data_IF_274800098362
#
_entry.id   IF_274800098362
#
_cell.length_a   1.000
_cell.length_b   1.000
_cell.length_c   1.000
_cell.angle_alpha   90.00
_cell.angle_beta   90.00
_cell.angle_gamma   90.00
#
_symmetry.space_group_name_H-M   'P 1'
#
loop_
_entity.id
_entity.type
_entity.pdbx_description
1 polymer ?
#
# COMPACT_ATOMS: atom_id res chain seq x y z
N UNK A 1 -0.75 -3.11 35.70
CA UNK A 1 0.49 -3.14 35.35
C UNK A 1 0.83 -2.98 34.04
N UNK A 2 1.50 -2.42 33.76
CA UNK A 2 2.42 -2.24 32.10
C UNK A 2 3.29 -3.65 31.52
N UNK A 3 2.42 -4.66 30.69
CA UNK A 3 3.00 -5.97 30.28
C UNK A 3 4.45 -5.56 29.86
N UNK A 4 5.28 -6.36 30.09
CA UNK A 4 6.30 -6.49 29.22
C UNK A 4 6.50 -7.11 28.17
N UNK A 5 6.99 -6.10 26.83
CA UNK A 5 6.94 -6.99 25.62
C UNK A 5 8.31 -6.66 24.99
N UNK A 6 8.67 -7.67 24.63
CA UNK A 6 9.90 -7.90 23.73
C UNK A 6 10.27 -7.86 22.32
N UNK A 7 11.15 -7.16 21.55
CA UNK A 7 11.04 -7.35 20.04
C UNK A 7 12.82 -7.83 20.03
N UNK A 8 13.04 -9.13 19.31
CA UNK A 8 13.86 -9.80 18.52
C UNK A 8 14.09 -9.37 17.37
N UNK A 9 15.31 -9.15 16.75
CA UNK A 9 15.59 -9.20 15.15
C UNK A 9 16.49 -10.35 15.29
N UNK A 10 16.57 -11.24 13.64
CA UNK A 10 17.49 -12.31 13.50
C UNK A 10 19.02 -11.88 13.54
N UNK A 11 19.28 -10.65 13.86
CA UNK A 11 20.46 -10.16 14.11
C UNK A 11 20.85 -10.30 15.44
N UNK A 12 20.28 -10.81 16.52
CA UNK A 12 20.29 -10.94 17.55
C UNK A 12 20.15 -9.58 18.51
N UNK A 13 20.07 -8.28 17.91
CA UNK A 13 19.48 -7.35 18.89
C UNK A 13 18.05 -7.66 19.09
N UNK A 14 17.78 -6.91 20.65
CA UNK A 14 16.67 -7.34 21.14
C UNK A 14 16.41 -6.18 22.23
N UNK A 15 14.75 -5.20 21.79
CA UNK A 15 14.24 -4.36 22.39
C UNK A 15 13.52 -4.68 23.57
N UNK A 16 13.58 -4.19 24.51
CA UNK A 16 12.64 -4.43 26.23
C UNK A 16 11.90 -3.21 26.15
N UNK A 17 10.26 -3.29 25.83
CA UNK A 17 9.42 -2.53 26.41
C UNK A 17 8.30 -2.53 27.25
N UNK A 18 7.50 -2.34 26.93
CA UNK A 18 6.17 -2.12 27.32
C UNK A 18 5.04 -2.88 26.58
N UNK A 19 3.58 -3.62 26.80
CA UNK A 19 2.73 -3.85 25.56
C UNK A 19 1.76 -2.63 25.86
N UNK A 20 1.39 -2.21 24.55
CA UNK A 20 0.12 -1.42 24.67
C UNK A 20 -0.92 -1.79 23.85
N UNK A 21 -1.56 -2.93 23.53
CA UNK A 21 -2.28 -3.36 22.82
C UNK A 21 -2.52 -5.34 23.03
N UNK A 22 -2.96 -6.49 21.96
CA UNK A 22 -3.32 -7.30 22.18
C UNK A 22 -2.11 -7.90 23.05
N UNK A 23 -2.27 -9.09 24.09
CA UNK A 23 -0.98 -10.32 23.87
C UNK A 23 -0.86 -10.84 23.01
N UNK A 24 -0.04 -11.93 23.09
CA UNK A 24 0.55 -13.16 21.92
C UNK A 24 1.94 -12.92 21.43
N UNK A 25 1.99 -13.86 20.57
CA UNK A 25 3.58 -13.40 19.73
C UNK A 25 3.53 -13.56 18.33
N UNK A 26 3.97 -12.63 17.12
CA UNK A 26 3.83 -12.78 15.69
C UNK A 26 5.12 -12.42 15.30
N UNK A 27 5.39 -13.09 14.17
CA UNK A 27 6.57 -12.56 13.37
C UNK A 27 6.64 -11.70 11.85
N UNK A 28 7.32 -11.33 12.07
CA UNK A 28 7.17 -10.36 10.59
C UNK A 28 8.18 -9.30 9.99
N UNK A 29 8.50 -8.88 9.09
CA UNK A 29 9.94 -8.27 8.18
C UNK A 29 9.48 -6.89 9.25
N UNK A 30 10.23 -6.70 10.11
CA UNK A 30 10.23 -5.52 10.50
C UNK A 30 11.22 -4.19 10.10
N UNK A 31 9.80 -3.48 9.99
CA UNK A 31 10.24 -1.96 8.75
C UNK A 31 9.83 -0.44 9.76
N UNK A 32 9.93 0.50 9.08
CA UNK A 32 9.74 1.84 9.87
C UNK A 32 8.86 2.78 8.93
N UNK A 33 8.10 3.52 9.10
CA UNK A 33 7.23 4.30 8.58
C UNK A 33 7.57 5.61 8.80
N UNK A 34 8.13 6.56 7.91
CA UNK A 34 8.08 7.84 8.66
C UNK A 34 7.06 9.08 8.45
N UNK A 35 5.77 8.43 8.78
CA UNK A 35 4.83 9.63 8.67
C UNK A 35 4.29 10.00 9.73
N UNK A 36 4.01 11.37 10.31
CA UNK A 36 3.47 11.99 11.36
C UNK A 36 2.38 11.79 11.50
N UNK A 37 1.51 11.29 11.10
CA UNK A 37 0.24 10.80 11.08
C UNK A 37 -0.58 10.22 10.24
N UNK A 38 -1.41 9.77 10.30
CA UNK A 38 -2.15 8.69 9.82
C UNK A 38 -1.88 7.24 9.34
N UNK A 39 -1.95 6.77 11.25
CA UNK A 39 -1.59 5.90 11.63
C UNK A 39 -2.27 4.66 11.81
N UNK A 40 -3.54 5.27 11.61
CA UNK A 40 -5.09 4.32 11.36
C UNK A 40 -5.29 3.86 9.93
N UNK A 41 -5.08 4.98 9.17
CA UNK A 41 -4.87 4.18 7.78
C UNK A 41 -3.23 3.43 7.37
N UNK A 42 -2.93 3.52 8.29
CA UNK A 42 -1.62 2.57 8.23
C UNK A 42 -1.56 1.20 8.56
N UNK A 43 -2.35 0.99 10.24
CA UNK A 43 -2.87 0.10 10.39
C UNK A 43 -4.30 -0.99 9.02
N UNK A 44 -4.74 0.03 8.49
CA UNK A 44 -5.89 -0.94 7.59
C UNK A 44 -5.50 -1.06 6.29
N UNK A 45 -3.78 -0.79 5.68
CA UNK A 45 -3.48 -0.72 4.88
C UNK A 45 -3.23 -2.42 4.72
N UNK A 46 -3.47 -2.89 3.60
CA UNK A 46 -3.22 -4.41 3.19
C UNK A 46 -1.75 -4.95 3.31
N UNK A 47 -1.30 -3.80 2.44
CA UNK A 47 -0.01 -3.88 1.90
C UNK A 47 0.56 -4.03 3.06
N UNK A 48 0.66 -4.23 4.51
CA UNK A 48 1.36 -3.74 5.32
C UNK A 48 1.39 -5.83 6.10
N UNK A 49 0.58 -6.52 5.33
CA UNK A 49 0.60 -7.87 5.67
C UNK A 49 1.78 -8.75 5.75
N UNK A 50 2.38 -9.29 6.60
CA UNK A 50 3.72 -9.95 7.24
C UNK A 50 4.77 -8.78 7.53
N UNK A 51 4.20 -7.89 8.15
CA UNK A 51 5.26 -6.62 8.40
C UNK A 51 5.05 -6.47 9.79
N UNK A 52 6.28 -5.96 10.73
CA UNK A 52 5.74 -5.17 12.01
C UNK A 52 6.13 -3.63 12.13
N UNK A 53 5.70 -3.12 11.87
CA UNK A 53 5.54 -1.42 11.74
C UNK A 53 6.10 -0.86 12.77
N UNK A 54 7.29 -0.11 12.46
CA UNK A 54 7.97 0.84 13.32
C UNK A 54 6.88 2.42 13.27
N UNK A 55 6.78 3.27 14.07
CA UNK A 55 6.42 4.58 13.50
C UNK A 55 7.73 5.61 13.81
N UNK A 56 8.17 6.33 13.30
CA UNK A 56 9.26 7.30 13.51
C UNK A 56 8.75 8.35 14.08
N UNK A 57 7.61 9.00 14.22
CA UNK A 57 7.41 9.67 15.30
C UNK A 57 7.00 9.66 16.36
N UNK A 58 7.53 10.56 17.27
CA UNK A 58 7.63 9.72 18.80
C UNK A 58 6.14 9.98 19.51
N UNK A 59 5.60 10.54 19.42
CA UNK A 59 4.33 9.96 20.14
C UNK A 59 3.02 9.76 18.99
N UNK A 60 2.25 8.12 19.48
CA UNK A 60 1.68 8.13 18.48
C UNK A 60 0.13 7.79 19.23
N UNK A 61 -1.12 7.51 18.24
CA UNK A 61 -2.54 7.42 19.14
C UNK A 61 -2.64 8.80 20.04
N UNK A 62 -2.40 10.37 19.84
CA UNK A 62 -2.80 11.44 19.99
C UNK A 62 -4.18 11.47 19.71
N UNK A 63 -4.27 11.58 18.64
CA UNK A 63 -5.95 12.04 17.95
C UNK A 63 -6.94 10.56 18.03
N UNK A 64 -6.80 9.39 18.41
CA UNK A 64 -7.59 8.51 18.38
C UNK A 64 -7.65 7.33 17.34
N UNK A 65 -8.79 7.19 17.61
CA UNK A 65 -9.28 5.82 15.90
C UNK A 65 -10.83 6.22 15.86
N UNK A 66 -11.00 6.30 14.19
CA UNK A 66 -12.90 6.27 14.43
C UNK A 66 -13.08 5.34 13.18
N UNK A 67 -14.30 5.53 12.70
CA UNK A 67 -14.86 4.72 11.52
C UNK A 67 -14.41 4.95 10.40
N UNK A 68 -14.05 6.21 9.81
CA UNK A 68 -13.80 6.71 8.93
C UNK A 68 -12.33 6.68 7.77
N UNK A 69 -11.57 6.62 9.05
CA UNK A 69 -10.03 7.06 8.37
C UNK A 69 -9.64 5.04 8.49
N UNK A 70 -10.53 4.40 7.49
CA UNK A 70 -10.31 3.52 7.34
C UNK A 70 -9.19 3.03 6.16
N UNK A 71 -8.91 1.77 5.97
CA UNK A 71 -8.66 1.32 3.97
C UNK A 71 -9.03 0.05 3.98
N UNK A 72 -9.88 0.01 4.96
CA UNK A 72 -10.05 -1.87 4.89
C UNK A 72 -10.82 -1.97 5.98
N UNK A 73 -11.09 -3.27 6.03
CA UNK A 73 -12.29 -4.13 7.28
C UNK A 73 -11.56 -3.89 8.40
N UNK A 74 -9.93 -4.23 8.17
CA UNK A 74 -9.79 -4.57 9.40
C UNK A 74 -8.16 -4.56 9.22
N UNK A 75 -7.41 -4.39 10.37
CA UNK A 75 -5.65 -3.73 10.46
C UNK A 75 -5.01 -5.14 9.92
N UNK A 76 -4.25 -5.56 8.94
CA UNK A 76 -3.66 -6.20 8.26
C UNK A 76 -1.71 -6.66 8.80
N UNK A 77 -1.19 -5.69 9.69
CA UNK A 77 0.08 -5.67 10.02
C UNK A 77 -0.05 -6.88 10.79
N UNK A 78 1.06 -6.88 11.24
CA UNK A 78 1.71 -8.69 11.82
C UNK A 78 1.86 -7.75 13.67
N UNK A 79 2.65 -6.43 13.85
CA UNK A 79 2.67 -6.01 14.73
C UNK A 79 3.29 -4.33 14.94
N UNK A 80 3.16 -3.92 15.50
CA UNK A 80 2.70 -2.06 15.86
C UNK A 80 4.06 -1.78 16.78
N UNK A 81 4.81 -0.92 16.96
CA UNK A 81 6.12 -0.69 17.24
C UNK A 81 5.88 1.21 17.26
N UNK A 82 5.80 1.88 18.65
CA UNK A 82 5.80 3.12 18.59
C UNK A 82 6.89 4.09 19.92
N UNK A 83 7.63 4.77 19.75
CA UNK A 83 8.22 5.39 20.63
C UNK A 83 7.19 5.38 22.45
N UNK A 84 6.53 6.10 22.09
CA UNK A 84 5.38 6.19 22.92
C UNK A 84 3.81 6.37 22.43
N UNK A 85 3.11 5.84 23.20
CA UNK A 85 1.64 5.74 23.17
C UNK A 85 0.78 6.93 23.60
N UNK A 86 0.30 7.83 23.00
CA UNK A 86 -0.95 8.75 24.02
C UNK A 86 -1.28 7.93 24.53
N UNK A 87 -1.52 8.56 25.98
CA UNK A 87 -2.67 7.90 27.01
C UNK A 87 -3.77 8.70 26.62
N UNK A 88 -4.13 9.33 25.90
CA UNK A 88 -5.25 10.43 25.74
C UNK A 88 -5.85 10.60 24.54
N UNK A 89 -6.62 9.88 23.52
CA UNK A 89 -6.97 10.73 22.51
C UNK A 89 -7.71 12.38 22.53
N UNK A 90 -7.44 13.05 21.58
CA UNK A 90 -7.61 14.18 21.92
C UNK A 90 -8.16 14.96 20.58
N UNK A 91 -9.36 14.20 19.70
CA UNK A 91 -9.76 15.04 18.78
C UNK A 91 -11.14 14.50 18.55
N UNK A 92 -11.90 15.87 17.80
CA UNK A 92 -13.44 15.60 18.05
C UNK A 92 -14.11 13.89 17.27
N UNK A 93 -13.27 13.66 16.02
CA UNK A 93 -14.08 12.56 15.48
C UNK A 93 -13.25 11.26 16.21
N UNK A 94 -12.60 11.37 17.18
CA UNK A 94 -12.18 9.87 18.27
C UNK A 94 -13.42 9.42 18.78
N UNK A 95 -13.40 7.98 18.29
CA UNK A 95 -14.64 7.33 18.87
C UNK A 95 -13.55 6.08 19.85
N UNK A 96 -12.15 6.05 19.62
CA UNK A 96 -11.98 5.31 21.18
C UNK A 96 -10.43 5.50 20.90
N UNK A 97 -9.41 4.78 22.13
CA UNK A 97 -8.20 4.74 21.68
C UNK A 97 -7.62 3.68 20.91
N UNK A 98 -5.91 4.27 20.97
CA UNK A 98 -5.55 3.18 19.61
C UNK A 98 -4.77 2.11 20.40
N UNK A 99 -5.01 1.79 21.78
CA UNK A 99 -4.69 0.83 22.47
C UNK A 99 -5.72 -0.15 22.25
N UNK A 100 -6.68 0.42 22.78
CA UNK A 100 -8.23 -0.44 22.67
C UNK A 100 -8.31 -0.99 21.59
N UNK A 101 -8.14 -0.02 20.12
CA UNK A 101 -8.40 -0.93 18.84
C UNK A 101 -7.40 -2.02 18.59
N UNK A 102 -6.47 -1.74 18.90
CA UNK A 102 -5.17 -3.26 19.02
C UNK A 102 -5.65 -4.19 19.68
N UNK A 103 -5.62 -3.85 21.16
CA UNK A 103 -6.29 -4.95 21.51
C UNK A 103 -7.52 -5.80 21.24
N UNK A 104 -8.58 -5.39 20.77
CA UNK A 104 -9.83 -5.43 19.60
C UNK A 104 -9.79 -6.16 18.54
N UNK A 105 -8.56 -6.16 18.03
CA UNK A 105 -8.01 -6.42 16.33
C UNK A 105 -7.32 -7.50 16.58
N UNK A 106 -6.77 -7.63 18.05
CA UNK A 106 -5.66 -8.95 18.43
C UNK A 106 -3.67 -8.44 17.73
N UNK A 107 -4.02 -7.32 17.66
CA UNK A 107 -2.61 -6.88 17.03
C UNK A 107 -1.85 -6.72 18.64
N UNK A 108 -0.76 -7.38 18.25
CA UNK A 108 0.29 -7.27 19.04
C UNK A 108 1.21 -5.82 19.27
N UNK A 109 1.35 -5.05 20.20
CA UNK A 109 2.09 -3.70 20.20
C UNK A 109 3.12 -3.51 21.27
N UNK A 110 4.16 -2.67 20.71
CA UNK A 110 5.10 -2.23 21.82
C UNK A 110 5.56 -0.69 21.94
N UNK A 111 5.75 -0.64 22.80
CA UNK A 111 6.41 1.04 23.59
C UNK A 111 6.75 1.24 24.12
N UNK A 112 7.75 2.34 24.64
CA UNK A 112 9.06 2.61 25.18
C UNK A 112 10.47 2.14 24.81
N UNK A 113 10.26 1.50 24.07
CA UNK A 113 11.75 0.95 23.51
C UNK A 113 12.68 2.61 22.38
N UNK A 114 13.85 2.57 22.54
CA UNK A 114 14.33 3.32 21.08
C UNK A 114 14.49 3.38 20.01
N UNK A 115 13.52 3.64 19.32
CA UNK A 115 12.83 3.59 18.35
C UNK A 115 13.72 4.23 16.75
N UNK A 116 14.27 5.14 17.22
CA UNK A 116 15.55 5.87 17.03
C UNK A 116 16.80 4.49 16.24
N UNK A 117 16.94 4.00 17.21
CA UNK A 117 18.01 3.12 17.26
C UNK A 117 17.84 2.03 16.82
N UNK A 118 16.43 1.67 16.26
CA UNK A 118 16.13 0.55 15.96
C UNK A 118 15.78 0.94 14.12
N UNK A 119 15.40 2.04 14.03
CA UNK A 119 15.14 2.33 12.23
C UNK A 119 16.69 2.79 12.09
N UNK A 120 17.38 3.11 12.53
CA UNK A 120 18.92 3.40 12.84
C UNK A 120 19.42 2.10 11.62
N UNK A 121 19.55 0.90 12.61
CA UNK A 121 19.73 -0.48 12.35
C UNK A 121 18.80 -1.18 10.96
N UNK A 122 17.82 -0.86 10.57
CA UNK A 122 17.21 -1.14 9.87
C UNK A 122 17.84 -0.50 8.47
N UNK A 123 17.84 0.68 8.28
CA UNK A 123 18.30 1.53 7.42
C UNK A 123 20.03 0.97 7.19
N UNK A 124 20.61 0.88 8.12
CA UNK A 124 22.17 0.53 7.63
C UNK A 124 22.28 -1.04 7.56
N UNK A 125 21.64 -1.91 7.64
CA UNK A 125 21.89 -3.58 7.88
C UNK A 125 20.52 -4.11 6.58
N UNK A 126 19.72 -3.29 6.54
CA UNK A 126 18.44 -3.77 5.45
C UNK A 126 17.27 -3.89 6.46
N UNK A 127 16.02 -3.95 6.07
CA UNK A 127 14.91 -4.77 6.67
C UNK A 127 15.26 -6.07 6.97
N UNK A 128 14.53 -6.26 8.56
CA UNK A 128 14.84 -8.01 8.88
C UNK A 128 13.98 -8.51 9.69
N UNK A 129 13.75 -9.53 9.80
CA UNK A 129 12.83 -10.37 9.81
C UNK A 129 12.65 -10.20 11.26
N UNK A 130 11.87 -10.69 12.72
CA UNK A 130 11.97 -10.35 14.03
C UNK A 130 10.82 -10.99 14.43
N UNK A 131 10.16 -11.09 15.69
CA UNK A 131 9.63 -11.62 16.56
C UNK A 131 9.16 -10.26 17.67
N UNK A 132 7.75 -10.18 17.79
CA UNK A 132 7.10 -9.59 18.77
C UNK A 132 6.45 -10.44 19.60
N UNK A 133 7.18 -10.03 20.72
CA UNK A 133 6.23 -11.31 21.87
C UNK A 133 6.00 -10.82 23.30
N UNK A 134 4.89 -10.89 24.24
CA UNK A 134 4.81 -10.44 24.98
C UNK A 134 4.73 -11.94 26.02
N UNK A 135 4.83 -13.21 25.31
CA UNK A 135 4.64 -14.37 25.87
C UNK A 135 5.73 -14.78 26.57
N UNK A 136 6.56 -15.23 25.35
CA UNK A 136 7.92 -15.29 25.24
C UNK A 136 8.99 -14.52 25.58
N UNK A 137 9.48 -14.05 26.95
CA UNK A 137 10.78 -13.06 27.58
C UNK A 137 12.07 -13.27 27.40
N UNK A 138 12.42 -14.52 26.86
CA UNK A 138 13.60 -15.23 26.47
C UNK A 138 14.20 -14.62 25.26
N UNK A 139 15.37 -14.15 25.31
CA UNK A 139 16.11 -13.19 24.33
C UNK A 139 16.30 -14.39 23.39
N UNK A 140 17.06 -15.63 23.53
CA UNK A 140 17.84 -16.52 22.87
C UNK A 140 16.65 -17.45 22.03
N UNK A 141 15.72 -17.53 22.88
CA UNK A 141 14.70 -18.05 22.47
C UNK A 141 13.94 -17.24 21.15
N UNK A 142 13.67 -15.85 21.25
CA UNK A 142 13.07 -15.21 20.04
C UNK A 142 14.03 -14.38 19.71
N UNK A 143 15.32 -14.98 19.78
CA UNK A 143 16.10 -14.75 18.15
C UNK A 143 16.35 -15.96 17.51
N UNK A 144 16.02 -16.82 18.04
CA UNK A 144 16.30 -18.43 16.91
C UNK A 144 14.95 -18.46 16.15
N UNK A 145 14.00 -17.76 17.35
CA UNK A 145 12.23 -17.36 15.85
C UNK A 145 12.75 -16.75 14.73
N UNK A 146 13.29 -15.56 15.62
CA UNK A 146 13.34 -14.40 14.01
C UNK A 146 14.04 -14.54 13.02
N UNK A 147 15.34 -15.82 13.34
CA UNK A 147 16.18 -16.45 12.19
C UNK A 147 15.44 -16.79 11.21
N UNK A 148 14.36 -18.32 12.22
CA UNK A 148 13.60 -19.30 11.42
C UNK A 148 12.06 -18.72 10.89
N UNK A 149 11.89 -17.41 11.05
CA UNK A 149 10.70 -16.66 9.80
C UNK A 149 10.83 -16.75 8.67
N UNK A 150 9.73 -16.88 7.78
CA UNK A 150 9.51 -17.14 6.97
C UNK A 150 10.37 -15.92 6.03
N UNK A 151 9.91 -14.69 6.26
CA UNK A 151 9.91 -13.33 5.87
C UNK A 151 9.17 -12.86 4.48
N UNK A 152 9.10 -11.80 3.39
CA UNK A 152 8.90 -12.05 2.65
C UNK A 152 8.44 -12.31 0.84
N UNK A 153 10.03 -12.45 0.74
CA UNK A 153 10.74 -13.01 -0.18
C UNK A 153 9.50 -14.68 -0.76
N UNK A 154 9.18 -14.67 -1.56
CA UNK A 154 8.85 -16.01 -2.34
C UNK A 154 7.15 -16.54 -1.93
N UNK A 155 6.48 -15.43 -1.17
CA UNK A 155 5.41 -15.59 -0.53
C UNK A 155 4.34 -15.22 -1.25
N UNK A 156 3.36 -15.42 -1.46
CA UNK A 156 2.05 -15.04 -2.24
C UNK A 156 1.32 -14.34 -0.96
N UNK A 157 1.48 -13.40 -0.67
CA UNK A 157 0.71 -12.62 0.61
C UNK A 157 -0.45 -12.35 0.31
N UNK A 158 -1.11 -11.84 -1.50
CA UNK A 158 -1.94 -11.41 -1.71
C UNK A 158 -3.20 -12.16 -1.54
N UNK A 159 -3.11 -13.82 -1.59
CA UNK A 159 -4.28 -14.63 -1.22
C UNK A 159 -4.55 -14.48 0.24
N UNK A 160 -3.66 -13.68 1.03
CA UNK A 160 -4.31 -13.51 2.97
C UNK A 160 -5.50 -12.41 2.59
N UNK A 161 -5.67 -11.31 1.70
CA UNK A 161 -6.01 -10.29 2.22
C UNK A 161 -6.57 -9.94 0.84
N UNK A 162 -7.20 -10.36 0.06
CA UNK A 162 -8.22 -10.57 -1.03
C UNK A 162 -9.71 -10.64 -0.63
N UNK A 163 -10.48 -10.38 -1.21
CA UNK A 163 -12.53 -10.40 -0.84
C UNK A 163 -12.06 -12.15 -1.63
N UNK A 164 -13.12 -12.63 -0.83
CA UNK A 164 -13.94 -14.24 -1.45
C UNK A 164 -14.71 -14.24 -2.32
N UNK A 165 -15.40 -12.67 -2.71
CA UNK A 165 -16.19 -12.11 -4.48
C UNK A 165 -16.05 -11.39 -4.32
N UNK A 166 -16.56 -11.02 -5.61
CA UNK A 166 -17.16 -9.62 -6.17
C UNK A 166 -17.93 -8.52 -5.53
N UNK A 167 -17.39 -7.48 -5.55
CA UNK A 167 -18.14 -6.39 -4.75
C UNK A 167 -18.31 -5.83 -5.58
N UNK A 168 -19.95 -5.10 -5.49
CA UNK A 168 -20.29 -4.07 -5.96
C UNK A 168 -20.30 -2.44 -5.32
N UNK A 169 -19.08 -1.29 -5.79
CA UNK A 169 -18.60 -0.51 -5.07
C UNK A 169 -19.53 0.77 -5.03
N UNK A 170 -20.17 1.38 -3.84
CA UNK A 170 -21.08 2.43 -3.80
C UNK A 170 -20.28 3.49 -3.12
N UNK A 171 -19.15 3.24 -2.36
CA UNK A 171 -18.79 4.54 -1.17
C UNK A 171 -17.82 5.25 -2.08
N UNK A 172 -18.44 6.60 -1.58
CA UNK A 172 -17.35 8.10 -2.04
C UNK A 172 -16.78 8.67 -1.17
N UNK A 173 -15.14 9.44 -1.66
CA UNK A 173 -14.27 10.09 -0.59
C UNK A 173 -15.51 11.17 0.51
N UNK A 174 -15.18 10.14 1.51
CA UNK A 174 -15.83 11.38 2.69
C UNK A 174 -15.44 13.02 2.61
N UNK A 175 -16.44 13.86 3.26
CA UNK A 175 -16.14 14.97 3.05
C UNK A 175 -15.07 15.94 3.68
N UNK A 176 -14.28 15.45 4.37
CA UNK A 176 -12.80 15.55 4.89
C UNK A 176 -11.89 15.19 3.66
N UNK A 177 -12.28 13.97 2.81
CA UNK A 177 -11.16 14.01 2.13
C UNK A 177 -11.23 14.67 0.77
N UNK A 178 -12.28 15.68 0.27
CA UNK A 178 -12.06 16.38 -0.70
C UNK A 178 -11.55 17.44 -0.63
N UNK A 179 -10.77 17.55 -1.56
CA UNK A 179 -10.39 19.48 -1.75
C UNK A 179 -10.92 20.45 -1.87
N UNK A 180 -11.14 21.65 -1.23
CA UNK A 180 -11.45 22.89 -1.16
C UNK A 180 -11.67 23.20 -2.59
N UNK A 181 -13.22 22.90 -3.50
CA UNK A 181 -13.29 23.92 -5.23
C UNK A 181 -13.55 22.12 -5.66
N UNK A 182 -13.19 20.98 -5.06
CA UNK A 182 -13.31 19.97 -6.07
C UNK A 182 -14.92 19.55 -6.36
N UNK A 183 -15.33 20.02 -7.33
CA UNK A 183 -16.84 19.60 -8.17
C UNK A 183 -16.57 18.28 -8.53
N UNK A 184 -17.40 16.81 -7.90
CA UNK A 184 -17.52 15.50 -8.55
C UNK A 184 -18.32 15.95 -9.52
N UNK A 185 -17.09 15.49 -10.66
CA UNK A 185 -17.38 16.13 -12.36
C UNK A 185 -18.14 14.76 -12.49
N UNK A 186 -19.89 15.38 -12.44
CA UNK A 186 -20.99 14.46 -12.96
C UNK A 186 -20.46 14.61 -14.58
N UNK A 187 -19.78 13.93 -15.32
CA UNK A 187 -20.11 13.70 -16.45
C UNK A 187 -21.22 12.84 -17.08
N UNK A 188 -21.82 13.12 -17.54
CA UNK A 188 -23.18 12.24 -17.99
C UNK A 188 -23.27 11.21 -18.24
N UNK A 189 -21.92 10.47 -18.49
CA UNK A 189 -21.23 9.25 -18.88
C UNK A 189 -20.84 8.39 -17.85
N UNK A 190 -21.32 7.02 -16.99
CA UNK A 190 -20.92 6.74 -16.24
C UNK A 190 -19.81 5.68 -17.04
N UNK A 191 -18.50 5.53 -16.71
CA UNK A 191 -17.44 4.46 -16.60
C UNK A 191 -17.71 3.32 -16.25
N UNK A 192 -17.45 2.43 -16.42
CA UNK A 192 -17.36 0.98 -15.64
C UNK A 192 -16.32 0.32 -15.43
N UNK A 193 -15.37 0.89 -13.99
CA UNK A 193 -14.13 0.26 -13.83
C UNK A 193 -14.48 -0.87 -13.24
N UNK A 194 -13.45 -2.13 -13.87
CA UNK A 194 -13.29 -3.17 -12.90
C UNK A 194 -11.93 -2.92 -12.09
N UNK A 195 -12.04 -3.25 -10.68
CA UNK A 195 -10.42 -3.12 -10.19
C UNK A 195 -10.30 -4.60 -9.61
N UNK A 196 -8.80 -5.06 -9.91
CA UNK A 196 -8.16 -6.05 -9.48
C UNK A 196 -8.04 -5.86 -8.13
N UNK A 197 -8.04 -6.44 -6.66
CA UNK A 197 -8.26 -6.59 -5.71
C UNK A 197 -7.12 -7.35 -5.53
N UNK A 198 -5.78 -6.60 -5.48
CA UNK A 198 -4.69 -7.45 -4.27
C UNK A 198 -4.26 -7.24 -3.05
N UNK A 199 -5.23 -6.09 -2.59
CA UNK A 199 -5.23 -6.38 -1.20
C UNK A 199 -5.48 -4.41 -0.97
N UNK A 200 -6.51 -3.90 -1.99
CA UNK A 200 -6.79 -2.69 -2.35
C UNK A 200 -6.75 -1.96 -0.86
N UNK A 201 -6.53 -0.43 -0.91
CA UNK A 201 -6.68 0.42 0.11
C UNK A 201 -8.18 0.88 -0.47
N UNK A 202 -9.24 1.00 0.33
CA UNK A 202 -10.69 1.55 -0.55
C UNK A 202 -10.53 3.03 -0.78
N UNK A 203 -9.55 3.64 -0.05
CA UNK A 203 -9.76 5.00 -1.33
C UNK A 203 -9.05 5.32 -2.63
N UNK A 204 -8.92 4.11 -2.96
CA UNK A 204 -8.54 3.93 -4.54
C UNK A 204 -9.85 4.00 -4.67
N UNK A 205 -10.82 2.72 -4.44
CA UNK A 205 -12.44 2.89 -5.05
C UNK A 205 -13.10 4.47 -4.61
N UNK A 206 -13.19 4.77 -3.70
CA UNK A 206 -13.71 5.84 -3.10
C UNK A 206 -13.06 6.60 -4.70
N UNK A 207 -12.19 7.42 -4.47
CA UNK A 207 -11.83 8.30 -6.08
C UNK A 207 -12.30 7.86 -7.17
N UNK A 208 -12.29 6.41 -7.57
CA UNK A 208 -13.14 6.37 -8.84
C UNK A 208 -14.37 6.62 -8.83
N UNK A 209 -14.93 6.33 -7.80
CA UNK A 209 -16.23 6.33 -7.79
C UNK A 209 -16.76 7.42 -7.13
N UNK A 210 -15.94 8.35 -7.00
CA UNK A 210 -15.94 10.24 -6.49
C UNK A 210 -16.12 10.97 -8.31
N UNK A 211 -15.21 10.31 -9.33
CA UNK A 211 -15.22 11.03 -10.13
C UNK A 211 -16.42 10.53 -11.88
N UNK A 212 -17.83 9.16 -10.73
CA UNK A 212 -18.14 9.35 -11.29
C UNK A 212 -18.81 7.89 -11.92
N UNK A 213 -17.33 6.99 -11.75
CA UNK A 213 -17.22 5.55 -12.44
C UNK A 213 -17.65 4.85 -11.65
N UNK A 214 -18.33 3.84 -12.08
CA UNK A 214 -19.18 2.09 -11.42
C UNK A 214 -18.03 1.74 -11.33
N UNK A 215 -17.79 0.94 -10.09
CA UNK A 215 -17.00 0.35 -9.67
C UNK A 215 -17.27 -1.36 -9.45
N UNK A 216 -16.35 -2.00 -9.72
CA UNK A 216 -16.71 -3.61 -9.52
C UNK A 216 -15.38 -4.28 -9.05
N UNK A 217 -15.27 -4.42 -7.87
CA UNK A 217 -14.10 -4.97 -7.60
C UNK A 217 -13.97 -6.36 -7.66
N UNK A 218 -13.02 -6.79 -8.03
CA UNK A 218 -12.78 -8.26 -7.95
C UNK A 218 -11.83 -8.84 -7.70
N UNK A 219 -12.04 -10.04 -6.93
CA UNK A 219 -10.59 -10.57 -6.34
C UNK A 219 -9.48 -10.73 -7.45
N UNK A 220 -8.22 -10.53 -6.84
CA UNK A 220 -7.10 -10.71 -7.80
C UNK A 220 -6.56 -11.63 -8.30
N UNK A 221 -7.39 -13.01 -7.75
CA UNK A 221 -6.97 -14.75 -8.46
C UNK A 221 -8.07 -14.44 -9.97
N UNK A 222 -8.66 -13.44 -9.99
CA UNK A 222 -10.08 -13.23 -11.16
C UNK A 222 -9.14 -13.53 -12.80
N UNK A 223 -9.58 -14.39 -13.40
CA UNK A 223 -9.00 -14.46 -14.38
C UNK A 223 -9.52 -13.39 -15.63
N UNK A 224 -9.07 -13.51 -17.01
CA UNK A 224 -9.36 -12.30 -17.96
C UNK A 224 -10.51 -12.55 -18.68
N UNK A 225 -11.08 -13.82 -18.71
CA UNK A 225 -12.52 -13.93 -18.90
C UNK A 225 -13.13 -12.96 -18.01
N UNK A 226 -13.07 -13.59 -16.56
CA UNK A 226 -14.14 -13.08 -15.35
C UNK A 226 -13.91 -11.24 -15.32
N UNK A 227 -12.89 -10.74 -15.92
CA UNK A 227 -13.08 -9.81 -15.95
C UNK A 227 -13.98 -8.74 -17.20
N UNK A 228 -13.80 -9.22 -18.61
CA UNK A 228 -14.27 -9.62 -19.61
C UNK A 228 -15.82 -9.47 -19.51
N UNK A 229 -16.24 -10.42 -18.50
CA UNK A 229 -18.12 -10.81 -18.58
C UNK A 229 -18.55 -9.50 -17.57
N UNK A 230 -17.80 -8.71 -17.12
CA UNK A 230 -18.27 -7.27 -16.61
C UNK A 230 -18.45 -6.37 -17.35
N UNK A 231 -17.90 -6.18 -18.99
CA UNK A 231 -17.96 -5.34 -19.81
C UNK A 231 -17.21 -3.96 -19.39
N UNK A 232 -15.72 -4.17 -18.68
CA UNK A 232 -15.52 -2.87 -18.51
C UNK A 232 -14.76 -1.28 -19.29
N UNK A 233 -14.58 -0.20 -19.04
CA UNK A 233 -14.41 0.61 -20.09
C UNK A 233 -12.82 0.74 -19.38
N UNK A 234 -12.18 0.19 -18.11
CA UNK A 234 -11.22 0.39 -18.07
C UNK A 234 -10.37 -0.73 -16.81
N UNK A 235 -9.33 -1.18 -16.70
CA UNK A 235 -8.90 -2.12 -15.86
C UNK A 235 -8.05 -1.42 -14.49
N UNK A 236 -8.39 -1.23 -13.32
CA UNK A 236 -7.36 -0.99 -13.08
C UNK A 236 -6.76 -2.03 -11.52
N UNK A 237 -5.39 -1.87 -11.44
CA UNK A 237 -4.92 -2.53 -10.56
C UNK A 237 -4.34 -2.09 -9.48
N UNK A 238 -4.71 -2.94 -8.16
CA UNK A 238 -4.41 -2.19 -6.50
C UNK A 238 -3.14 -2.12 -6.45
N UNK A 239 -2.80 -1.65 -5.06
CA UNK A 239 -2.06 -1.90 -4.36
C UNK A 239 -2.01 -3.42 -3.41
N UNK A 240 -1.68 -4.01 -2.97
CA UNK A 240 -1.11 -5.45 -2.28
C UNK A 240 0.13 -5.63 -1.49
N UNK A 241 0.13 -6.54 -0.83
CA UNK A 241 1.22 -7.04 0.02
C UNK A 241 2.15 -7.80 -0.58
N UNK A 242 3.73 -7.69 -0.11
CA UNK A 242 4.69 -8.74 -0.62
C UNK A 242 5.41 -8.62 -1.34
N UNK A 243 5.73 -10.11 -1.97
CA UNK A 243 6.81 -10.14 -3.56
C UNK A 243 5.72 -10.10 -4.30
N UNK A 244 5.62 -9.72 -5.82
CA UNK A 244 5.34 -9.59 -6.98
C UNK A 244 5.26 -11.01 -7.84
N UNK A 245 6.80 -11.50 -7.85
CA UNK A 245 6.73 -12.47 -8.72
C UNK A 245 6.25 -13.84 -8.18
N UNK A 246 5.44 -14.34 -6.73
CA UNK A 246 4.98 -15.49 -6.85
C UNK A 246 3.25 -14.85 -7.25
N UNK A 247 2.99 -14.04 -7.80
CA UNK A 247 1.72 -13.37 -8.23
C UNK A 247 1.32 -13.40 -9.85
N UNK A 248 1.66 -15.18 -10.27
CA UNK A 248 1.70 -15.11 -11.28
C UNK A 248 1.02 -15.03 -12.40
N UNK A 249 -0.56 -15.61 -11.42
CA UNK A 249 -2.08 -15.47 -12.02
C UNK A 249 -2.21 -14.18 -12.26
N UNK A 250 -2.11 -13.56 -11.76
CA UNK A 250 -2.44 -12.13 -12.08
C UNK A 250 -1.32 -11.31 -13.36
N UNK A 251 -0.09 -11.66 -13.13
CA UNK A 251 0.92 -11.28 -14.21
C UNK A 251 0.17 -11.59 -15.59
N UNK A 252 -0.23 -13.00 -15.98
CA UNK A 252 -1.05 -13.54 -16.59
C UNK A 252 -2.03 -12.95 -17.24
N UNK A 253 -3.16 -12.54 -16.35
CA UNK A 253 -4.20 -11.81 -16.05
C UNK A 253 -4.33 -10.52 -16.93
N UNK A 254 -3.13 -9.80 -16.65
CA UNK A 254 -2.89 -8.53 -16.86
C UNK A 254 -2.14 -8.41 -18.35
N UNK A 255 -1.54 -9.30 -18.47
CA UNK A 255 -0.93 -8.94 -19.94
C UNK A 255 -1.77 -9.79 -21.01
N UNK A 256 -2.88 -10.77 -20.90
CA UNK A 256 -3.95 -10.92 -21.65
C UNK A 256 -4.65 -9.35 -21.78
N UNK A 257 -5.12 -8.47 -20.59
CA UNK A 257 -5.98 -7.54 -20.85
C UNK A 257 -5.63 -6.49 -21.12
N UNK A 258 -4.68 -6.13 -20.98
CA UNK A 258 -3.21 -4.61 -21.24
C UNK A 258 -3.64 -4.75 -22.99
N UNK A 259 -4.12 -5.39 -23.81
CA UNK A 259 -4.53 -5.20 -25.14
C UNK A 259 -5.30 -4.67 -25.59
N UNK A 260 -6.43 -4.51 -24.24
CA UNK A 260 -7.49 -4.46 -24.84
C UNK A 260 -8.31 -3.48 -24.28
N UNK A 261 -8.07 -3.20 -23.28
CA UNK A 261 -8.58 -2.02 -22.28
C UNK A 261 -7.33 -0.91 -21.62
N UNK A 262 -8.17 0.21 -21.29
CA UNK A 262 -7.01 0.73 -20.85
C UNK A 262 -6.62 0.77 -19.42
N UNK A 263 -5.27 0.38 -18.62
CA UNK A 263 -4.99 -0.20 -17.70
C UNK A 263 -3.99 1.13 -16.35
N UNK A 264 -4.65 0.86 -15.16
CA UNK A 264 -4.19 1.75 -14.37
C UNK A 264 -3.36 1.10 -13.12
N UNK A 265 -1.92 0.80 -12.35
CA UNK A 265 -1.70 0.47 -11.85
C UNK A 265 -1.15 1.23 -10.74
N UNK A 266 -1.42 0.52 -9.12
CA UNK A 266 -1.02 1.20 -8.26
C UNK A 266 0.00 0.50 -7.56
N UNK A 267 0.96 1.14 -6.96
CA UNK A 267 2.12 -0.14 -6.12
C UNK A 267 2.19 -1.50 -6.67
N UNK A 268 1.58 -2.67 -6.19
CA UNK A 268 1.90 -3.61 -6.38
C UNK A 268 1.43 -4.13 -7.99
N UNK A 269 0.18 -3.19 -8.25
CA UNK A 269 -0.37 -3.20 -9.35
C UNK A 269 0.72 -2.60 -10.24
N UNK A 270 1.60 -1.36 -10.30
CA UNK A 270 2.26 -1.23 -11.12
C UNK A 270 3.86 -2.39 -11.39
N UNK A 271 4.24 -3.10 -10.11
CA UNK A 271 4.86 -4.14 -10.20
C UNK A 271 4.62 -4.95 -11.56
N UNK A 272 3.52 -5.36 -11.24
CA UNK A 272 2.74 -6.41 -11.81
C UNK A 272 2.43 -6.48 -12.77
N UNK A 273 2.17 -5.00 -13.46
CA UNK A 273 2.33 -4.36 -14.69
C UNK A 273 3.16 -4.14 -15.72
N UNK A 274 4.39 -4.08 -14.93
CA UNK A 274 5.78 -4.13 -15.48
C UNK A 274 6.16 -5.43 -15.60
N UNK A 275 5.73 -6.73 -14.32
CA UNK A 275 6.20 -7.91 -14.70
C UNK A 275 5.94 -8.30 -16.19
N UNK A 276 4.40 -8.25 -16.32
CA UNK A 276 3.32 -8.87 -17.47
C UNK A 276 4.04 -8.01 -18.67
N UNK A 277 4.63 -6.76 -18.66
CA UNK A 277 5.52 -6.33 -19.96
C UNK A 277 6.55 -7.05 -20.03
N UNK A 278 7.22 -8.03 -19.24
CA UNK A 278 8.67 -8.94 -19.48
C UNK A 278 9.66 -8.22 -18.55
N UNK A 279 9.48 -6.95 -17.44
CA UNK A 279 10.33 -6.62 -16.82
C UNK A 279 10.38 -7.76 -15.75
N UNK A 280 11.44 -6.90 -14.22
CA UNK A 280 12.05 -7.42 -13.01
C UNK A 280 11.62 -6.79 -12.11
N UNK A 281 11.78 -7.17 -11.10
CA UNK A 281 11.72 -6.51 -9.72
C UNK A 281 12.81 -7.12 -9.12
N UNK A 282 13.22 -6.17 -7.97
CA UNK A 282 14.18 -6.19 -7.26
C UNK A 282 13.70 -5.55 -5.48
N UNK A 283 14.02 -6.49 -4.96
CA UNK A 283 14.13 -6.60 -3.00
C UNK A 283 14.72 -4.79 -2.85
N UNK A 284 13.99 -3.87 -2.58
CA UNK A 284 15.02 -2.52 -1.60
C UNK A 284 15.91 -3.26 -0.65
N UNK A 285 16.83 -2.32 -0.19
CA UNK A 285 17.31 -2.96 1.22
C UNK A 285 16.57 -2.31 2.37
N UNK A 286 15.79 -1.29 2.49
CA UNK A 286 14.59 -1.27 3.52
C UNK A 286 13.19 -0.53 3.04
N UNK A 287 13.36 -0.44 1.98
CA UNK A 287 11.92 -0.06 1.25
C UNK A 287 11.53 1.50 1.50
N UNK A 288 10.77 1.90 0.73
CA UNK A 288 9.91 3.10 0.70
C UNK A 288 8.78 3.16 1.59
N UNK A 289 9.03 3.50 2.79
CA UNK A 289 7.55 3.78 3.62
C UNK A 289 7.13 5.33 4.57
N UNK A 290 6.54 6.20 4.35
CA UNK A 290 6.21 7.31 4.83
C UNK A 290 5.31 8.36 3.50
N UNK A 291 4.85 9.61 3.83
CA UNK A 291 4.30 10.14 3.25
C UNK A 291 5.13 11.52 2.80
N UNK A 292 6.22 11.48 2.56
CA UNK A 292 7.30 12.56 2.54
C UNK A 292 7.92 11.83 1.43
N UNK A 293 7.87 11.33 0.14
CA UNK A 293 8.62 10.85 -0.66
C UNK A 293 8.84 11.64 -2.02
N UNK A 294 9.65 12.58 -2.22
CA UNK A 294 10.07 13.41 -3.23
C UNK A 294 9.92 12.59 -4.51
N UNK A 295 9.21 12.52 -5.59
CA UNK A 295 9.10 11.90 -6.96
C UNK A 295 9.21 13.02 -8.11
N UNK A 296 9.77 12.47 -9.11
CA UNK A 296 10.33 13.53 -10.19
C UNK A 296 9.01 13.19 -11.43
N UNK A 297 8.02 13.83 -11.78
CA UNK A 297 7.54 13.82 -13.00
C UNK A 297 8.44 13.83 -14.20
N UNK A 298 8.50 13.26 -14.90
CA UNK A 298 9.58 12.99 -15.94
C UNK A 298 9.00 14.14 -17.48
N UNK A 299 7.91 13.86 -17.09
CA UNK A 299 7.18 14.63 -18.55
C UNK A 299 7.11 16.27 -18.30
N UNK A 300 6.61 16.60 -16.84
CA UNK A 300 6.41 17.85 -16.36
C UNK A 300 7.78 18.48 -16.07
N UNK A 301 8.24 18.11 -15.34
CA UNK A 301 9.63 18.52 -15.11
C UNK A 301 9.53 18.80 -12.66
N UNK A 302 8.21 18.50 -12.85
CA UNK A 302 7.45 18.90 -11.38
C UNK A 302 7.58 17.54 -10.58
N UNK A 303 8.03 18.11 -9.40
CA UNK A 303 8.36 17.38 -7.72
C UNK A 303 7.03 16.79 -7.89
N UNK A 304 6.61 16.00 -7.16
CA UNK A 304 5.31 15.49 -6.37
C UNK A 304 5.89 15.01 -5.20
N UNK A 305 5.26 15.33 -3.87
CA UNK A 305 5.46 15.02 -2.70
C UNK A 305 4.55 13.54 -2.66
N UNK A 306 5.12 12.42 -2.23
CA UNK A 306 3.91 11.10 -2.21
C UNK A 306 3.90 10.55 -1.06
N UNK A 307 3.01 9.81 -0.84
CA UNK A 307 2.74 8.33 0.14
C UNK A 307 3.51 7.01 -0.19
N UNK A 308 4.13 5.99 0.01
CA UNK A 308 4.89 5.05 -0.75
C UNK A 308 4.70 4.21 0.33
N UNK A 309 4.64 2.69 0.23
CA UNK A 309 4.62 1.58 1.39
C UNK A 309 5.07 0.72 0.01
N UNK A 310 5.74 0.10 0.10
CA UNK A 310 6.66 -0.93 -0.79
C UNK A 310 8.04 -1.43 -0.27
N UNK A 311 8.47 -2.74 -0.11
CA UNK A 311 9.56 -3.12 0.19
C UNK A 311 10.61 -3.68 -1.62
N UNK A 312 9.60 -3.56 -2.62
CA UNK A 312 10.24 -4.24 -4.10
C UNK A 312 10.33 -3.10 -5.26
N UNK A 313 10.63 -2.74 -5.95
CA UNK A 313 10.64 -2.32 -7.15
C UNK A 313 10.82 -2.69 -8.55
N UNK A 314 10.89 -2.27 -9.24
CA UNK A 314 11.01 -2.55 -10.88
C UNK A 314 12.62 -2.43 -10.99
N UNK A 315 13.29 -3.07 -11.64
CA UNK A 315 14.41 -2.91 -12.33
C UNK A 315 14.47 -2.43 -13.62
N UNK A 316 15.49 -0.93 -13.15
CA UNK A 316 16.02 -0.04 -14.67
C UNK A 316 16.99 -0.99 -15.55
N UNK A 317 17.54 -2.25 -15.45
CA UNK A 317 18.18 -2.47 -16.20
C UNK A 317 17.86 -3.62 -17.46
N UNK A 318 16.92 -3.87 -16.87
CA UNK A 318 16.01 -4.96 -17.73
C UNK A 318 14.58 -4.77 -17.96
N UNK A 319 14.80 -3.23 -18.25
CA UNK A 319 12.95 -2.69 -18.55
C UNK A 319 13.01 -2.43 -19.96
N UNK A 320 11.95 -3.41 -20.59
CA UNK A 320 11.84 -3.60 -22.26
C UNK A 320 11.73 -1.99 -22.83
N UNK A 321 11.73 -2.29 -24.20
CA UNK A 321 11.60 -1.01 -24.81
C UNK A 321 10.54 -0.13 -25.03
N UNK A 322 9.22 -0.93 -24.66
CA UNK A 322 7.86 -0.75 -25.62
C UNK A 322 7.61 0.00 -23.62
N UNK A 323 7.96 -0.15 -22.66
CA UNK A 323 8.12 0.65 -21.50
C UNK A 323 8.80 2.36 -21.42
N UNK A 324 8.19 3.16 -20.83
CA UNK A 324 8.64 4.60 -20.90
C UNK A 324 8.78 4.94 -19.23
N UNK A 325 10.06 5.42 -18.94
CA UNK A 325 9.77 5.67 -16.94
C UNK A 325 8.97 7.16 -17.55
N UNK A 326 7.93 7.12 -16.59
CA UNK A 326 7.38 8.56 -16.14
C UNK A 326 7.79 9.20 -15.26
N UNK A 327 7.95 8.64 -13.94
CA UNK A 327 8.71 9.12 -12.48
C UNK A 327 9.51 8.65 -12.03
N UNK A 328 9.78 9.37 -11.12
CA UNK A 328 11.34 9.11 -10.50
C UNK A 328 11.58 9.44 -8.99
N UNK A 329 11.58 8.22 -8.29
CA UNK A 329 12.03 8.37 -6.50
C UNK A 329 13.86 9.06 -6.75
N UNK A 330 13.55 11.20 -6.01
CA UNK A 330 14.33 11.85 -5.63
C UNK A 330 15.60 10.89 -4.92
N UNK A 331 15.14 10.03 -3.56
CA UNK A 331 15.65 9.83 -2.85
C UNK A 331 16.73 8.58 -2.98
N UNK A 332 16.58 8.17 -4.36
CA UNK A 332 17.39 6.89 -4.79
C UNK A 332 17.78 6.45 -6.15
N UNK A 333 16.68 7.43 -6.69
CA UNK A 333 16.65 7.24 -8.41
C UNK A 333 15.86 6.17 -8.90
N UNK A 334 14.82 5.26 -8.17
CA UNK A 334 14.43 3.99 -8.40
C UNK A 334 13.13 4.70 -9.57
N UNK A 335 12.90 3.71 -10.29
CA UNK A 335 11.09 3.94 -10.69
C UNK A 335 10.46 3.93 -10.23
N UNK A 336 9.66 4.94 -10.56
CA UNK A 336 8.60 5.23 -9.63
C UNK A 336 6.86 5.72 -10.40
N UNK A 337 7.51 5.56 -12.06
CA UNK A 337 6.06 5.63 -12.54
C UNK A 337 6.74 5.10 -14.16
N UNK A 338 5.44 4.35 -14.88
CA UNK A 338 5.47 3.43 -16.11
C UNK A 338 4.73 3.89 -17.01
N UNK A 339 4.83 3.98 -18.57
CA UNK A 339 3.39 4.21 -19.45
C UNK A 339 4.20 3.03 -20.53
N UNK A 340 2.96 2.28 -21.12
CA UNK A 340 3.38 1.55 -22.28
C UNK A 340 3.54 2.11 -23.75
N UNK A 341 4.26 2.23 -24.47
CA UNK A 341 4.18 3.09 -25.84
C UNK A 341 2.77 2.75 -26.36
N UNK A 342 2.45 1.36 -26.39
CA UNK A 342 1.17 1.29 -27.62
C UNK A 342 0.20 0.80 -27.05
N UNK A 343 0.06 0.78 -25.77
CA UNK A 343 -1.07 0.74 -25.09
C UNK A 343 -1.49 1.76 -24.16
N UNK A 344 -2.78 2.24 -23.95
CA UNK A 344 -3.44 3.04 -22.87
C UNK A 344 -2.98 2.63 -21.74
N UNK A 345 -1.92 2.41 -20.92
CA UNK A 345 -1.65 1.73 -19.57
C UNK A 345 -0.49 2.08 -18.99
N UNK A 346 -0.67 2.77 -17.60
CA UNK A 346 0.45 3.29 -17.18
C UNK A 346 -0.02 2.59 -15.58
N UNK A 347 1.27 3.33 -14.67
CA UNK A 347 1.60 2.61 -13.54
C UNK A 347 2.29 3.56 -12.72
N UNK A 348 1.94 3.72 -10.97
CA UNK A 348 2.80 4.33 -10.42
C UNK A 348 3.26 3.49 -8.87
N UNK A 349 4.36 3.47 -9.04
CA UNK A 349 5.07 2.68 -7.31
C UNK A 349 3.91 3.03 -6.39
N UNK A 350 3.61 4.69 -5.94
CA UNK A 350 3.36 5.52 -5.26
C UNK A 350 1.85 5.17 -4.82
N UNK A 351 1.36 5.91 -4.12
CA UNK A 351 -0.22 5.72 -3.44
C UNK A 351 -0.25 7.07 -3.70
N UNK A 352 -1.30 8.03 -5.10
CA UNK A 352 -1.76 8.65 -5.52
C UNK A 352 -3.17 9.05 -4.84
N UNK A 353 -3.88 8.13 -4.17
CA UNK A 353 -5.03 8.11 -3.24
C UNK A 353 -4.50 8.40 -2.26
N UNK A 354 -3.47 8.96 -1.76
CA UNK A 354 -3.26 9.49 -0.06
C UNK A 354 -3.78 8.56 0.96
N UNK A 355 -4.27 8.85 2.18
CA UNK A 355 -4.74 8.04 2.92
C UNK A 355 -3.74 7.49 4.08
N UNK A 356 -2.80 7.79 4.63
CA UNK A 356 -2.54 9.33 4.72
C UNK A 356 -1.43 9.89 3.96
N UNK A 357 -1.45 11.12 3.72
CA UNK A 357 -0.81 11.62 2.61
C UNK A 357 -0.97 12.79 2.07
N UNK A 358 0.14 13.74 1.19
CA UNK A 358 0.06 14.67 0.05
C UNK A 358 -1.09 14.53 -0.86
N UNK A 359 -1.23 15.49 -2.05
CA UNK A 359 -2.71 14.96 -2.66
C UNK A 359 -2.20 15.70 -3.83
N UNK A 360 -0.76 15.71 -4.45
CA UNK A 360 0.12 15.74 -5.11
C UNK A 360 -0.06 15.20 -6.50
N UNK A 361 -0.62 14.18 -6.26
CA UNK A 361 -0.93 13.17 -7.74
C UNK A 361 -2.51 12.89 -8.07
N UNK A 362 -3.41 13.08 -7.43
CA UNK A 362 -4.74 13.00 -7.58
C UNK A 362 -4.82 12.77 -8.89
N UNK A 363 -4.22 14.06 -9.99
CA UNK A 363 -4.57 13.55 -11.06
C UNK A 363 -4.93 12.86 -12.39
N UNK A 364 -3.71 11.84 -11.61
CA UNK A 364 -3.89 10.39 -12.37
C UNK A 364 -5.04 9.81 -12.64
N UNK A 365 -5.95 9.42 -11.20
CA UNK A 365 -7.38 9.31 -11.51
C UNK A 365 -7.91 9.51 -12.55
N UNK A 366 -7.82 11.02 -12.62
CA UNK A 366 -8.35 11.75 -14.26
C UNK A 366 -7.78 11.74 -15.34
N UNK A 367 -6.26 11.02 -15.20
CA UNK A 367 -5.71 10.77 -16.56
C UNK A 367 -6.14 9.29 -16.89
N UNK A 368 -6.88 8.42 -15.77
CA UNK A 368 -6.99 7.23 -16.34
C UNK A 368 -8.46 7.06 -16.89
N UNK A 369 -9.08 7.85 -16.35
CA UNK A 369 -10.84 8.48 -17.22
C UNK A 369 -10.77 9.20 -18.35
N UNK A 370 -9.17 9.83 -18.77
CA UNK A 370 -8.95 10.54 -20.09
C UNK A 370 -8.78 9.33 -20.90
N UNK A 371 -8.04 8.28 -20.53
CA UNK A 371 -7.92 7.51 -21.12
C UNK A 371 -8.77 6.21 -21.99
N UNK A 372 -10.24 6.18 -20.95
CA UNK A 372 -11.02 5.21 -21.20
C UNK A 372 -11.71 5.99 -22.12
N UNK A 373 -11.68 7.65 -22.08
CA UNK A 373 -12.60 8.54 -22.82
C UNK A 373 -11.69 8.50 -24.17
N UNK A 374 -10.38 8.50 -24.13
CA UNK A 374 -10.20 8.27 -25.83
C UNK A 374 -10.35 7.04 -26.52
N UNK A 375 -10.50 6.36 -25.84
CA UNK A 375 -10.89 4.29 -26.36
C UNK A 375 -11.66 4.43 -26.63
N UNK A 376 -12.98 4.70 -26.16
CA UNK A 376 -14.61 4.77 -26.20
C UNK A 376 -15.27 5.62 -27.37
N UNK A 377 -14.06 6.64 -27.53
CA UNK A 377 -14.41 7.72 -28.75
C UNK A 377 -13.13 7.95 -29.56
N UNK A 378 -12.81 7.03 -30.18
CA UNK A 378 -11.27 6.73 -31.53
C UNK A 378 -12.13 8.10 -32.00
N UNK A 379 -10.75 9.16 -32.20
CA UNK A 379 -10.75 10.06 -32.95
C UNK A 379 -10.72 10.18 -34.54
N UNK A 380 -11.47 10.92 -35.00
CA UNK A 380 -11.28 10.57 -36.52
C UNK A 380 -10.10 10.53 -37.20
N UNK A 381 -9.37 9.54 -37.65
CA UNK A 381 -8.46 9.53 -38.23
C UNK A 381 -8.26 10.36 -39.52
N UNK A 382 -7.58 11.64 -38.68
CA UNK A 382 -7.47 12.81 -40.43
C UNK A 382 -7.06 12.62 -41.60
N UNK A 383 -7.66 12.93 -42.75
CA UNK A 383 -7.61 12.22 -43.89
C UNK A 383 -6.63 13.36 -44.06
#
# INVERSE_FOLDING_TARGET
>A
MTRTAKLALEDGTVFTGSSFGASGEVDGEVVFNTSMTGYQEILTDPSYRGQIITMTYPLIGNYGVNEEDVESARPHLSGFIVRENSRRANNFRATGSLGDYLEKHGIVALEGIDTRALVRRIRTSGAMKGILSTEDLDDKSLVAKAKSSQGLVGRDLVREVIPESPIEWDEQLSSWAKLPGEVSSGSNESFHVVALDFGMKWNIARHLADLGCRVTVLPGIATASDVLEHQPDGLFLSNGPGDPEPVTYAIETIGQLMPQLPVFGICLGHQLMALACGARTFKLKFGHRGANQPVLNMETGQVEITAQNHGFAVDEEQLPDHLVVTHRNLNDNTIAGLSHRKFPAFSVQYHPEASSGPHDSRYLFEQFLANMMAVRTPTPAGR
#
